data_IF_824274293523
#
_entry.id   IF_824274293523
#
_cell.length_a   1.000
_cell.length_b   1.000
_cell.length_c   1.000
_cell.angle_alpha   90.00
_cell.angle_beta   90.00
_cell.angle_gamma   90.00
#
_symmetry.space_group_name_H-M   'P 1'
#
loop_
_entity.id
_entity.type
_entity.pdbx_description
1 polymer ?
#
# COMPACT_ATOMS: atom_id res chain seq x y z
N UNK A 1 7.02 -11.13 -5.66
CA UNK A 1 8.20 -10.90 -6.76
C UNK A 1 9.81 -11.11 -6.55
N UNK A 2 10.87 -11.65 -6.96
CA UNK A 2 11.96 -12.13 -6.59
C UNK A 2 13.12 -11.47 -7.58
N UNK A 3 14.05 -10.57 -6.92
CA UNK A 3 14.80 -9.45 -7.84
C UNK A 3 16.30 -10.42 -7.33
N UNK A 4 17.26 -10.33 -8.40
CA UNK A 4 18.51 -10.93 -8.34
C UNK A 4 19.30 -9.63 -8.32
N UNK A 5 19.84 -9.54 -6.96
CA UNK A 5 21.11 -7.86 -7.45
C UNK A 5 22.21 -8.95 -6.98
N UNK A 6 23.79 -8.24 -7.16
CA UNK A 6 24.93 -8.80 -6.67
C UNK A 6 24.81 -9.25 -5.53
N UNK A 7 24.13 -8.24 -4.23
CA UNK A 7 23.91 -8.99 -2.86
C UNK A 7 23.54 -10.17 -2.33
N UNK A 8 22.68 -10.51 -3.73
CA UNK A 8 21.58 -11.47 -2.71
C UNK A 8 20.27 -11.14 -3.81
N UNK A 9 19.54 -12.03 -3.05
CA UNK A 9 18.01 -11.73 -3.78
C UNK A 9 17.68 -11.42 -2.85
N UNK A 10 16.52 -10.11 -3.15
CA UNK A 10 15.63 -9.64 -2.96
C UNK A 10 14.06 -10.01 -3.01
N UNK A 11 13.33 -10.15 -2.12
CA UNK A 11 11.76 -10.56 -2.22
C UNK A 11 10.97 -9.31 -1.93
N UNK A 12 10.27 -8.87 -2.94
CA UNK A 12 9.11 -7.69 -2.79
C UNK A 12 7.88 -9.09 -2.96
N UNK A 13 6.80 -8.82 -1.42
CA UNK A 13 5.96 -9.57 -1.41
C UNK A 13 4.45 -8.65 -0.86
N UNK A 14 5.02 -7.08 -0.61
CA UNK A 14 4.26 -6.65 -0.30
C UNK A 14 4.57 -4.66 -0.56
N UNK A 15 3.25 -4.24 -0.93
CA UNK A 15 3.64 -3.16 -1.38
C UNK A 15 2.43 -2.26 -0.15
N UNK A 16 3.15 -1.25 0.12
CA UNK A 16 2.09 0.20 1.19
C UNK A 16 2.29 1.22 0.30
N UNK A 17 0.72 1.63 -0.17
CA UNK A 17 0.35 2.87 -0.33
C UNK A 17 0.05 3.96 0.83
N UNK A 18 0.41 5.48 0.34
CA UNK A 18 -0.28 6.52 0.93
C UNK A 18 -1.67 6.75 0.02
N UNK A 19 -2.52 7.40 0.74
CA UNK A 19 -3.83 7.96 -0.23
C UNK A 19 -3.51 9.00 -0.49
N UNK A 20 -2.89 10.04 0.27
CA UNK A 20 -2.74 11.38 -1.17
C UNK A 20 -1.53 11.51 -1.84
N UNK A 21 -1.93 11.51 -3.15
CA UNK A 21 -1.08 11.55 -4.26
C UNK A 21 -0.76 10.14 -4.58
N UNK A 22 -1.28 9.00 -4.26
CA UNK A 22 -1.12 7.59 -4.83
C UNK A 22 -2.28 6.98 -5.11
N UNK A 23 -3.08 6.95 -4.87
CA UNK A 23 -4.13 5.81 -4.77
C UNK A 23 -5.16 7.19 -5.03
N UNK A 24 -5.45 7.87 -5.03
CA UNK A 24 -6.70 9.22 -4.63
C UNK A 24 -6.12 10.55 -5.59
N UNK A 25 -6.65 11.16 -6.31
CA UNK A 25 -6.94 12.04 -7.21
C UNK A 25 -7.53 12.99 -6.63
N UNK A 26 -7.60 14.04 -5.59
CA UNK A 26 -8.88 14.77 -4.88
C UNK A 26 -9.81 14.08 -4.11
N UNK A 27 -9.40 12.72 -3.76
CA UNK A 27 -10.13 11.79 -3.01
C UNK A 27 -10.73 10.79 -3.62
N UNK A 28 -10.94 10.98 -5.01
CA UNK A 28 -11.32 10.28 -6.23
C UNK A 28 -10.76 9.21 -6.66
N UNK A 29 -10.62 7.59 -7.12
CA UNK A 29 -10.29 6.59 -7.08
C UNK A 29 -10.57 6.85 -8.50
N UNK A 30 -9.21 6.62 -9.56
CA UNK A 30 -9.48 6.50 -11.34
C UNK A 30 -10.03 4.83 -11.15
N UNK A 31 -10.43 4.94 -12.36
CA UNK A 31 -10.55 3.30 -13.17
C UNK A 31 -9.34 2.57 -12.99
N UNK A 32 -7.98 3.65 -13.64
CA UNK A 32 -6.70 3.35 -13.84
C UNK A 32 -6.18 2.19 -12.54
N UNK A 33 -6.38 2.88 -11.13
CA UNK A 33 -5.64 2.90 -10.13
C UNK A 33 -6.57 1.52 -9.63
N UNK A 34 -7.87 1.07 -9.97
CA UNK A 34 -8.57 0.31 -9.87
C UNK A 34 -8.29 -0.91 -10.59
N UNK A 35 -7.88 -0.99 -11.92
CA UNK A 35 -6.93 -1.95 -13.11
C UNK A 35 -6.08 -2.31 -12.38
N UNK A 36 -4.90 -1.20 -11.67
CA UNK A 36 -3.25 -1.88 -11.10
C UNK A 36 -4.13 -2.77 -9.86
N UNK A 37 -4.81 -2.37 -8.80
CA UNK A 37 -4.93 -2.78 -7.81
C UNK A 37 -5.30 -4.42 -8.05
N UNK A 38 -5.84 -4.61 -8.80
CA UNK A 38 -6.62 -5.91 -9.63
C UNK A 38 -5.19 -6.63 -9.79
N UNK A 39 -4.57 -5.77 -10.90
CA UNK A 39 -3.53 -6.84 -11.41
C UNK A 39 -2.30 -7.02 -10.01
N UNK A 40 -2.12 -6.18 -9.45
CA UNK A 40 -1.48 -6.71 -8.33
C UNK A 40 -1.46 -7.67 -7.28
N UNK A 41 -3.22 -7.34 -6.83
CA UNK A 41 -3.42 -9.03 -6.54
C UNK A 41 -3.03 -9.88 -7.05
N UNK A 42 -3.49 -10.22 -8.29
CA UNK A 42 -3.57 -11.41 -8.79
C UNK A 42 -2.12 -11.99 -8.89
N UNK A 43 -0.86 -11.16 -8.91
CA UNK A 43 0.28 -11.07 -8.59
C UNK A 43 0.69 -11.44 -6.91
N UNK A 44 0.10 -11.90 -6.40
CA UNK A 44 -0.18 -12.40 -5.42
C UNK A 44 1.10 -11.09 -3.77
N UNK A 45 0.66 -9.77 -4.55
CA UNK A 45 1.14 -9.28 -3.54
C UNK A 45 -0.02 -8.91 -2.47
N UNK A 46 0.58 -8.69 -1.00
CA UNK A 46 -0.03 -7.62 -0.08
C UNK A 46 -0.14 -6.44 -0.35
N UNK A 47 -1.57 -6.29 0.03
CA UNK A 47 -1.40 -4.34 -0.65
C UNK A 47 -2.27 -3.83 0.63
N UNK A 48 -1.57 -2.85 1.03
CA UNK A 48 -1.47 -2.19 2.69
C UNK A 48 -1.72 -0.36 2.51
N UNK A 49 -2.84 0.04 2.58
CA UNK A 49 -2.84 1.24 2.69
C UNK A 49 -2.67 1.63 3.64
N UNK A 50 -1.34 2.98 4.36
CA UNK A 50 -0.99 3.59 5.35
C UNK A 50 -1.95 4.67 5.44
N UNK A 51 -2.40 5.47 6.11
CA UNK A 51 -2.95 6.85 5.83
C UNK A 51 -3.03 7.50 7.48
N UNK A 52 -3.34 8.49 7.23
CA UNK A 52 -2.99 9.82 8.32
C UNK A 52 -4.58 10.30 8.67
N UNK A 53 -5.08 9.53 7.36
CA UNK A 53 -6.73 9.94 7.23
C UNK A 53 -7.79 9.55 8.98
N UNK A 54 -8.17 10.58 8.92
CA UNK A 54 -8.98 10.60 10.04
C UNK A 54 -10.86 10.81 9.91
N UNK A 55 -10.94 11.33 8.75
CA UNK A 55 -12.37 11.59 8.22
C UNK A 55 -12.99 10.60 7.61
N UNK A 56 -12.37 9.25 7.46
CA UNK A 56 -12.93 7.99 7.36
C UNK A 56 -12.76 7.78 5.92
N UNK A 57 -12.24 8.81 5.40
CA UNK A 57 -12.35 8.72 3.46
C UNK A 57 -11.23 7.22 2.69
N UNK A 58 -10.54 7.66 3.51
CA UNK A 58 -9.50 6.11 3.67
C UNK A 58 -9.56 4.89 3.49
N UNK A 59 -10.64 4.66 5.18
CA UNK A 59 -11.21 3.39 5.06
C UNK A 59 -12.79 2.62 3.69
N UNK A 60 -13.29 3.91 3.19
CA UNK A 60 -14.18 3.91 2.65
C UNK A 60 -13.31 3.23 1.21
N UNK A 61 -12.21 3.59 0.80
CA UNK A 61 -11.43 3.74 -0.47
C UNK A 61 -10.84 2.22 0.06
N UNK A 62 -10.44 1.76 1.10
CA UNK A 62 -9.69 0.61 1.25
C UNK A 62 -10.35 -0.71 1.17
N UNK A 63 -11.84 -0.48 1.53
CA UNK A 63 -13.42 -1.69 1.27
C UNK A 63 -13.51 -1.47 0.32
N UNK A 64 -13.44 -0.31 -1.27
CA UNK A 64 -13.81 -0.49 -1.96
C UNK A 64 -13.21 -1.41 -2.59
N UNK A 65 -11.09 -0.84 -2.71
CA UNK A 65 -10.10 -1.23 -3.29
C UNK A 65 -10.12 -3.43 -2.52
N UNK A 66 -10.62 -3.50 -1.63
CA UNK A 66 -10.22 -4.74 -0.92
C UNK A 66 -9.39 -4.91 -0.12
N UNK A 67 -8.43 -4.08 0.13
CA UNK A 67 -7.27 -3.80 0.33
C UNK A 67 -7.33 -3.83 2.02
N UNK A 68 -6.49 -4.35 2.75
CA UNK A 68 -6.15 -3.65 3.93
C UNK A 68 -5.38 -2.37 4.34
N UNK A 69 -5.93 -1.56 5.45
CA UNK A 69 -5.59 -0.75 5.86
C UNK A 69 -5.36 -0.62 7.24
N UNK A 70 -4.22 0.30 7.43
CA UNK A 70 -4.17 0.85 8.84
C UNK A 70 -3.79 2.56 9.20
N UNK A 71 -4.36 2.95 10.15
CA UNK A 71 -3.84 3.98 10.15
C UNK A 71 -2.94 4.21 10.86
N UNK A 72 -1.60 5.76 10.95
CA UNK A 72 -0.41 5.45 11.10
C UNK A 72 -0.38 7.35 11.25
N UNK A 73 0.16 7.24 12.77
CA UNK A 73 -0.14 8.74 12.88
C UNK A 73 1.30 9.24 13.07
N UNK A 74 2.29 8.50 13.89
CA UNK A 74 3.35 9.26 14.33
C UNK A 74 4.72 7.95 12.99
N UNK A 75 5.82 8.20 12.79
CA UNK A 75 6.53 7.97 12.03
C UNK A 75 7.01 6.51 12.86
N UNK A 76 6.97 6.52 14.38
CA UNK A 76 7.46 5.39 15.29
C UNK A 76 6.03 4.11 14.88
N UNK A 77 5.20 4.58 14.14
CA UNK A 77 4.38 3.86 13.63
C UNK A 77 4.32 3.35 12.56
N UNK A 78 4.37 4.28 11.88
CA UNK A 78 4.62 3.66 10.16
C UNK A 78 5.86 2.94 10.35
N UNK A 79 6.78 3.04 11.20
CA UNK A 79 8.34 2.24 11.02
C UNK A 79 8.07 0.83 12.04
N UNK A 80 7.27 0.70 12.89
CA UNK A 80 6.48 -0.68 13.42
C UNK A 80 5.49 -1.25 12.82
N UNK A 81 4.90 -0.88 11.88
CA UNK A 81 3.98 -1.65 10.70
C UNK A 81 4.79 -1.99 9.49
N UNK A 82 5.83 -1.45 9.27
CA UNK A 82 6.83 -1.77 8.12
C UNK A 82 8.35 -2.45 8.94
N UNK A 83 8.32 -2.82 10.00
CA UNK A 83 9.62 -3.94 10.67
C UNK A 83 9.38 -5.37 10.63
N UNK A 84 7.76 -5.71 10.38
CA UNK A 84 8.06 -7.07 10.49
C UNK A 84 7.94 -7.98 9.32
N UNK A 85 8.34 -7.21 8.17
CA UNK A 85 7.95 -7.93 6.71
C UNK A 85 8.92 -7.16 6.07
N UNK A 86 9.20 -8.05 4.24
CA UNK A 86 10.14 -7.43 3.56
C UNK A 86 9.12 -6.30 2.78
N UNK A 87 9.22 -5.24 3.21
CA UNK A 87 8.61 -4.06 2.24
C UNK A 87 9.24 -3.34 1.37
N UNK A 88 8.44 -3.21 -0.03
CA UNK A 88 8.37 -2.38 -0.71
C UNK A 88 7.32 -0.93 -0.51
N UNK A 89 7.97 0.63 -0.12
CA UNK A 89 7.40 1.65 0.05
C UNK A 89 7.24 2.24 -1.12
N UNK A 90 5.68 3.01 -2.27
CA UNK A 90 5.92 3.75 -2.98
C UNK A 90 4.90 5.09 -2.40
N UNK A 91 6.24 5.98 -2.50
CA UNK A 91 6.02 7.24 -1.63
C UNK A 91 5.31 8.08 -3.26
#
# INVERSE_FOLDING_TARGET
MIYHLQQGNVEINTIIFDLNGTLSEYGLITQETEEWIFYLKQMNFQLILLTSDQRGNAKHIAEKLQIDYHIAKTGKEKKILSSDKNFLFLL
#
